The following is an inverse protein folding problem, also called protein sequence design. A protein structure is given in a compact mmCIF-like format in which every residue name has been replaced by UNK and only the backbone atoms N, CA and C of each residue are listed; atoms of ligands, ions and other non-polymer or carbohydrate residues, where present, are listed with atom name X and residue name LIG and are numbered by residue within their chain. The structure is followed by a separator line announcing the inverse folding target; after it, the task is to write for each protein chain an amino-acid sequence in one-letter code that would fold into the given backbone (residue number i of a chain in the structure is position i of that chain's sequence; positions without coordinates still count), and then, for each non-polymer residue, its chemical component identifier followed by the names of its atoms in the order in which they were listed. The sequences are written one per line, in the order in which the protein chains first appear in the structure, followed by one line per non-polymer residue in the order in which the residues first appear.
data_IF_108144687108
#
_entry.id   IF_108144687108
#
_cell.length_a   1.000
_cell.length_b   1.000
_cell.length_c   1.000
_cell.angle_alpha   90.00
_cell.angle_beta   90.00
_cell.angle_gamma   90.00
#
_symmetry.space_group_name_H-M   'P 1'
#
loop_
_entity.id
_entity.type
_entity.pdbx_description
1 polymer ?
#
# COMPACT_ATOMS: atom_id res chain seq x y z
N UNK A 1 29.13 27.03 -10.48
CA UNK A 1 28.57 27.47 -11.71
C UNK A 1 28.14 26.64 -12.80
N UNK A 2 27.28 26.84 -13.27
CA UNK A 2 26.98 26.02 -14.14
C UNK A 2 27.33 26.21 -16.14
N UNK A 3 27.57 24.83 -16.39
CA UNK A 3 28.60 24.95 -17.43
C UNK A 3 27.79 24.15 -18.47
N UNK A 4 27.75 24.30 -19.56
CA UNK A 4 27.33 23.16 -20.92
C UNK A 4 28.12 21.59 -20.44
N UNK A 5 27.22 20.45 -20.81
CA UNK A 5 28.07 19.32 -20.57
C UNK A 5 28.38 18.96 -21.88
N UNK A 6 28.34 19.28 -22.81
CA UNK A 6 28.74 19.27 -24.23
C UNK A 6 29.77 20.11 -24.86
N UNK A 7 30.06 21.30 -23.60
CA UNK A 7 31.67 22.04 -23.81
C UNK A 7 32.25 21.11 -23.29
N UNK A 8 32.26 20.82 -21.68
CA UNK A 8 32.62 19.91 -20.81
C UNK A 8 33.31 18.92 -21.34
N UNK A 9 32.85 18.18 -22.44
CA UNK A 9 33.87 16.71 -23.46
C UNK A 9 34.16 17.14 -24.43
N UNK A 10 33.47 17.68 -25.23
CA UNK A 10 34.15 18.45 -26.38
C UNK A 10 34.42 20.19 -27.34
N UNK A 11 34.62 20.68 -25.77
CA UNK A 11 35.48 22.05 -25.58
C UNK A 11 34.76 22.62 -26.83
N UNK A 12 35.36 24.07 -27.27
CA UNK A 12 34.34 24.83 -28.31
C UNK A 12 34.08 24.49 -29.43
N UNK A 13 34.34 23.30 -29.91
CA UNK A 13 33.90 22.99 -30.97
C UNK A 13 32.29 22.72 -31.07
N UNK A 14 32.03 22.25 -30.14
CA UNK A 14 30.58 22.23 -29.81
C UNK A 14 29.57 23.08 -29.28
N UNK A 15 30.09 23.48 -28.23
CA UNK A 15 29.38 24.73 -27.71
C UNK A 15 30.73 25.84 -27.08
N UNK A 16 29.16 27.13 -26.94
CA UNK A 16 31.00 28.07 -26.41
C UNK A 16 31.00 28.35 -25.01
N UNK A 17 32.15 28.89 -24.35
CA UNK A 17 32.80 28.63 -23.26
C UNK A 17 31.95 29.23 -22.43
N UNK A 18 30.50 29.37 -21.91
CA UNK A 18 30.01 30.17 -21.41
C UNK A 18 29.38 29.71 -19.74
N UNK A 19 30.29 29.89 -18.98
CA UNK A 19 29.87 29.41 -17.30
C UNK A 19 28.85 30.94 -17.24
N UNK A 20 28.30 30.28 -15.94
CA UNK A 20 27.29 30.92 -15.56
C UNK A 20 27.14 30.72 -14.03
N UNK A 21 26.83 31.72 -13.18
CA UNK A 21 27.09 31.49 -11.69
C UNK A 21 26.11 30.41 -11.50
N UNK A 22 25.99 29.76 -10.41
CA UNK A 22 25.12 28.43 -9.77
C UNK A 22 24.24 30.05 -8.82
N UNK A 23 24.83 31.13 -8.22
CA UNK A 23 23.80 32.22 -7.55
C UNK A 23 23.22 32.56 -8.50
N UNK A 24 23.27 33.03 -9.49
CA UNK A 24 22.15 34.11 -10.99
C UNK A 24 21.29 33.07 -11.32
N UNK A 25 21.55 31.73 -11.80
CA UNK A 25 20.72 30.63 -12.06
C UNK A 25 19.86 30.43 -10.91
N UNK A 26 20.27 30.40 -9.88
CA UNK A 26 19.48 29.50 -8.79
C UNK A 26 18.29 30.63 -8.51
N UNK A 27 18.62 31.93 -8.50
CA UNK A 27 18.27 33.36 -8.17
C UNK A 27 17.19 33.14 -9.20
N UNK A 28 17.30 33.38 -10.35
CA UNK A 28 16.07 33.82 -11.54
C UNK A 28 14.97 32.36 -11.35
N UNK A 29 15.56 30.93 -11.35
CA UNK A 29 15.07 30.04 -10.93
C UNK A 29 14.32 30.25 -9.94
N UNK A 30 14.14 30.17 -8.96
CA UNK A 30 13.47 30.65 -7.52
C UNK A 30 12.30 31.72 -7.80
N UNK A 31 12.75 32.68 -8.19
CA UNK A 31 11.88 34.03 -8.60
C UNK A 31 10.89 33.39 -9.59
N UNK A 32 11.17 32.56 -11.05
CA UNK A 32 10.30 31.85 -11.74
C UNK A 32 9.36 31.07 -10.84
N UNK A 33 9.88 29.83 -9.79
CA UNK A 33 9.10 28.97 -8.81
C UNK A 33 8.36 29.83 -8.05
N UNK A 34 8.84 30.62 -7.31
CA UNK A 34 7.36 31.66 -6.70
C UNK A 34 6.53 32.00 -7.29
N UNK A 35 6.71 32.34 -8.33
CA UNK A 35 5.92 33.04 -9.29
C UNK A 35 4.75 31.76 -9.69
N UNK A 36 5.52 30.68 -10.19
CA UNK A 36 4.39 29.35 -10.40
C UNK A 36 3.71 29.17 -9.16
N UNK A 37 4.25 28.89 -8.08
CA UNK A 37 3.60 28.57 -6.80
C UNK A 37 2.69 29.86 -6.41
N UNK A 38 2.77 30.78 -6.39
CA UNK A 38 1.64 32.14 -6.10
C UNK A 38 0.41 31.71 -6.84
N UNK A 39 0.28 30.72 -8.07
CA UNK A 39 -0.93 30.60 -8.59
C UNK A 39 -2.01 29.77 -8.03
N UNK A 40 -3.17 29.98 -7.46
CA UNK A 40 -4.11 28.97 -6.37
C UNK A 40 -4.27 27.59 -7.27
N UNK A 41 -4.05 27.98 -8.57
CA UNK A 41 -4.67 26.47 -9.65
C UNK A 41 -4.05 26.28 -10.13
N UNK A 42 -2.25 26.16 -9.95
CA UNK A 42 -1.46 25.11 -10.03
C UNK A 42 -1.16 24.70 -8.53
N UNK A 43 -1.24 24.91 -7.56
CA UNK A 43 -1.30 24.46 -6.22
C UNK A 43 -2.02 23.11 -6.19
N UNK A 44 -3.34 23.58 -6.40
CA UNK A 44 -4.59 22.81 -6.99
C UNK A 44 -4.35 21.38 -7.31
N UNK A 45 -3.85 21.59 -8.69
CA UNK A 45 -3.28 20.86 -9.87
C UNK A 45 -2.65 19.92 -9.11
N UNK A 46 -1.22 20.43 -8.69
CA UNK A 46 -0.15 19.67 -7.93
C UNK A 46 -0.74 18.76 -6.98
N UNK A 47 -1.59 19.55 -6.15
CA UNK A 47 -1.65 18.56 -5.08
C UNK A 47 -2.85 17.37 -5.52
N UNK A 48 -3.72 17.02 -6.32
CA UNK A 48 -4.36 16.39 -6.74
C UNK A 48 -3.87 15.57 -7.70
N UNK A 49 -3.01 15.91 -8.33
CA UNK A 49 -2.30 14.61 -9.30
C UNK A 49 -0.81 13.89 -8.07
N UNK A 50 -0.61 14.52 -6.92
CA UNK A 50 -0.12 13.69 -6.07
C UNK A 50 -1.14 12.88 -5.17
N UNK A 51 -2.10 13.32 -5.42
CA UNK A 51 -3.37 12.50 -4.43
C UNK A 51 -3.13 11.44 -5.03
N UNK A 52 -3.53 11.57 -6.53
CA UNK A 52 -4.25 10.35 -7.28
C UNK A 52 -3.03 9.46 -7.62
N UNK A 53 -1.51 9.88 -8.02
CA UNK A 53 -1.06 9.06 -7.58
C UNK A 53 -0.79 7.85 -6.28
N UNK A 54 -0.63 9.00 -5.24
CA UNK A 54 -0.80 8.02 -3.42
C UNK A 54 -2.17 6.66 -3.97
N UNK A 55 -3.38 7.42 -4.41
CA UNK A 55 -4.78 6.85 -4.77
C UNK A 55 -4.64 5.40 -5.29
N UNK A 56 -4.05 5.45 -7.09
CA UNK A 56 -3.43 4.48 -7.37
C UNK A 56 -2.46 3.58 -7.13
N UNK A 57 -1.53 3.88 -6.10
CA UNK A 57 -0.42 3.32 -5.67
C UNK A 57 -1.10 2.44 -4.00
N UNK A 58 -1.88 3.40 -3.78
CA UNK A 58 -2.66 2.50 -2.39
C UNK A 58 -3.64 1.33 -2.99
N UNK A 59 -4.40 1.67 -3.82
CA UNK A 59 -5.18 0.94 -5.02
C UNK A 59 -4.75 -0.48 -5.37
N UNK A 60 -3.40 -0.33 -5.81
CA UNK A 60 -2.55 -1.58 -6.48
C UNK A 60 -2.22 -2.84 -4.97
N UNK A 61 -2.02 -2.40 -4.27
CA UNK A 61 -2.33 -2.90 -2.91
C UNK A 61 -3.28 -3.54 -2.09
N UNK A 62 -4.58 -3.19 -2.48
CA UNK A 62 -5.42 -3.39 -1.66
C UNK A 62 -5.87 -4.90 -1.97
N UNK A 63 -5.21 -5.69 -2.69
CA UNK A 63 -5.61 -6.59 -3.84
C UNK A 63 -5.26 -7.92 -2.76
N UNK A 64 -4.52 -8.04 -1.71
CA UNK A 64 -4.23 -9.17 -0.73
C UNK A 64 -5.92 -8.75 0.24
N UNK A 65 -6.55 -8.56 0.08
CA UNK A 65 -7.90 -9.07 1.13
C UNK A 65 -7.84 -10.86 1.29
N UNK A 66 -6.82 -11.18 2.15
CA UNK A 66 -7.28 -12.68 2.59
C UNK A 66 -8.51 -12.89 2.71
N UNK A 67 -9.05 -14.00 1.62
CA UNK A 67 -10.75 -14.31 1.96
C UNK A 67 -10.80 -14.47 3.00
N UNK A 68 -11.38 -14.09 4.02
CA UNK A 68 -11.27 -14.52 5.31
C UNK A 68 -12.59 -14.94 5.58
N UNK A 69 -13.67 -14.71 4.70
CA UNK A 69 -15.52 -15.16 4.58
C UNK A 69 -14.77 -16.84 3.83
N UNK A 70 -13.68 -17.04 3.03
CA UNK A 70 -13.41 -18.45 2.87
C UNK A 70 -12.92 -18.99 3.58
N UNK A 71 -11.97 -18.70 4.44
CA UNK A 71 -11.09 -19.37 5.59
C UNK A 71 -12.41 -19.60 6.63
N UNK A 72 -13.37 -18.79 7.04
CA UNK A 72 -14.50 -18.64 8.04
C UNK A 72 -15.11 -20.18 7.08
N UNK A 73 -15.65 -19.72 6.41
CA UNK A 73 -16.65 -21.05 5.54
C UNK A 73 -16.40 -22.80 5.86
N UNK A 74 -14.99 -22.83 5.48
CA UNK A 74 -14.01 -23.68 5.55
C UNK A 74 -13.57 -24.51 6.79
N UNK A 75 -13.64 -23.08 8.15
CA UNK A 75 -14.10 -23.65 9.41
C UNK A 75 -15.03 -24.11 9.63
N UNK A 76 -15.72 -23.93 9.23
CA UNK A 76 -17.49 -24.27 9.53
C UNK A 76 -17.72 -25.52 9.37
N UNK A 77 -17.70 -25.63 8.21
CA UNK A 77 -17.23 -27.23 7.54
C UNK A 77 -16.70 -28.41 8.29
N UNK A 78 -15.61 -27.70 8.28
CA UNK A 78 -14.81 -28.84 9.68
C UNK A 78 -15.42 -28.98 10.74
N UNK A 79 -16.36 -28.23 11.46
CA UNK A 79 -16.81 -28.01 12.86
C UNK A 79 -17.99 -28.96 12.54
N UNK A 80 -18.73 -29.03 11.38
CA UNK A 80 -19.87 -30.02 10.91
C UNK A 80 -20.00 -31.21 11.16
N UNK A 81 -18.22 -31.08 10.42
CA UNK A 81 -17.66 -33.06 10.25
C UNK A 81 -17.53 -33.26 11.37
N UNK A 82 -16.75 -32.43 12.16
CA UNK A 82 -16.67 -33.19 13.81
C UNK A 82 -17.93 -33.73 14.42
N UNK A 83 -19.34 -32.40 14.29
CA UNK A 83 -20.00 -33.08 15.09
C UNK A 83 -20.59 -33.97 14.17
N UNK A 84 -20.96 -34.27 12.69
CA UNK A 84 -21.11 -36.11 12.02
C UNK A 84 -20.61 -37.00 12.72
N UNK A 85 -19.33 -36.50 12.85
CA UNK A 85 -18.29 -38.08 13.45
C UNK A 85 -18.81 -38.46 14.72
N UNK A 86 -19.47 -37.64 15.64
CA UNK A 86 -19.38 -37.65 16.99
C UNK A 86 -21.00 -38.64 16.94
N UNK A 87 -21.98 -37.94 15.95
CA UNK A 87 -22.86 -38.60 15.64
C UNK A 87 -22.98 -40.17 15.38
N UNK A 88 -21.97 -40.34 14.74
CA UNK A 88 -22.00 -41.87 13.81
C UNK A 88 -21.04 -42.76 15.11
N UNK A 89 -20.50 -41.96 16.14
CA UNK A 89 -19.67 -42.93 17.19
C UNK A 89 -20.83 -43.11 18.25
N UNK A 90 -21.51 -42.51 18.15
CA UNK A 90 -22.82 -42.25 19.17
C UNK A 90 -23.62 -43.60 18.79
N UNK A 91 -24.33 -43.30 17.63
CA UNK A 91 -24.71 -44.57 16.36
C UNK A 91 -24.00 -45.89 16.34
N UNK A 92 -22.64 -45.88 16.98
CA UNK A 92 -22.26 -47.30 17.12
C UNK A 92 -21.35 -47.88 15.81
N UNK A 93 -21.36 -47.05 14.82
CA UNK A 93 -21.04 -46.80 13.60
C UNK A 93 -19.67 -47.22 13.14
N UNK A 94 -19.17 -46.36 14.75
CA UNK A 94 -17.03 -46.07 14.51
C UNK A 94 -16.69 -46.66 15.63
N UNK A 95 -15.21 -47.15 15.72
CA UNK A 95 -15.05 -47.42 17.05
C UNK A 95 -13.76 -46.01 17.41
N UNK A 96 -13.68 -46.14 18.39
CA UNK A 96 -12.86 -45.26 19.41
C UNK A 96 -11.80 -44.75 18.98
N UNK A 97 -10.56 -45.48 18.22
CA UNK A 97 -9.53 -45.78 17.83
C UNK A 97 -9.44 -44.53 16.64
N UNK A 98 -10.37 -44.81 15.63
CA UNK A 98 -10.34 -44.36 14.89
C UNK A 98 -11.39 -42.72 14.87
N UNK A 99 -11.98 -42.64 15.53
CA UNK A 99 -12.81 -41.35 15.99
C UNK A 99 -11.86 -40.54 16.61
N UNK A 100 -10.69 -41.10 17.23
CA UNK A 100 -9.38 -40.44 17.93
C UNK A 100 -8.50 -40.05 17.03
N UNK A 101 -8.26 -40.73 15.90
CA UNK A 101 -7.34 -40.35 14.78
C UNK A 101 -7.96 -39.12 13.64
N UNK A 102 -9.55 -39.32 13.50
CA UNK A 102 -9.75 -38.80 12.76
C UNK A 102 -9.88 -36.94 13.52
N UNK A 103 -10.26 -36.77 14.41
CA UNK A 103 -10.58 -36.11 15.17
C UNK A 103 -9.09 -35.25 15.98
N UNK A 104 -8.10 -35.99 15.96
CA UNK A 104 -6.39 -35.34 16.02
C UNK A 104 -6.60 -34.62 14.33
N UNK A 105 -6.53 -35.42 13.58
CA UNK A 105 -6.37 -34.70 11.99
C UNK A 105 -7.15 -33.63 12.17
N UNK A 106 -8.34 -33.56 12.37
CA UNK A 106 -9.55 -32.50 12.34
C UNK A 106 -8.90 -31.27 12.89
N UNK A 107 -8.58 -31.10 14.35
CA UNK A 107 -8.16 -30.18 15.13
C UNK A 107 -7.07 -30.02 14.66
N UNK A 108 -6.00 -30.29 14.04
CA UNK A 108 -4.82 -29.72 13.17
C UNK A 108 -4.97 -29.17 12.18
N UNK A 109 -6.03 -29.32 11.63
CA UNK A 109 -6.45 -28.55 10.45
C UNK A 109 -6.83 -27.41 10.65
N UNK A 110 -7.80 -27.16 11.97
CA UNK A 110 -8.58 -25.98 12.46
C UNK A 110 -7.51 -25.12 12.96
N UNK A 111 -6.61 -25.74 13.87
CA UNK A 111 -5.67 -24.79 14.34
C UNK A 111 -4.60 -23.79 13.39
N UNK A 112 -4.53 -24.65 11.78
CA UNK A 112 -3.88 -24.19 11.18
C UNK A 112 -4.58 -23.08 10.25
N UNK A 113 -5.50 -23.32 10.16
CA UNK A 113 -7.05 -22.38 9.81
C UNK A 113 -7.43 -20.98 10.80
N UNK A 114 -7.07 -21.62 11.22
CA UNK A 114 -7.50 -20.07 13.32
C UNK A 114 -5.99 -19.41 12.73
N UNK A 115 -4.57 -20.40 12.91
CA UNK A 115 -3.64 -19.18 12.50
C UNK A 115 -3.37 -18.36 11.33
N UNK A 116 -3.78 -18.96 10.31
CA UNK A 116 -4.05 -18.13 9.12
C UNK A 116 -5.33 -17.57 9.17
N UNK A 117 -6.48 -17.39 9.87
CA UNK A 117 -7.44 -16.34 9.60
C UNK A 117 -6.73 -15.27 10.58
N UNK A 118 -6.02 -15.44 11.78
CA UNK A 118 -5.42 -14.47 12.72
C UNK A 118 -4.26 -13.90 11.72
N UNK A 119 -3.42 -14.38 11.00
CA UNK A 119 -2.69 -13.98 9.76
C UNK A 119 -3.74 -13.04 9.24
N UNK A 120 -4.14 -13.24 8.32
CA UNK A 120 -5.16 -12.71 7.84
C UNK A 120 -5.53 -11.61 8.38
N UNK A 121 -6.36 -11.50 9.57
CA UNK A 121 -7.06 -10.17 10.57
C UNK A 121 -6.27 -9.29 10.49
N UNK A 122 -4.76 -9.73 11.12
CA UNK A 122 -3.50 -8.82 11.78
C UNK A 122 -3.19 -7.95 10.19
N UNK A 123 -3.51 -8.87 9.16
CA UNK A 123 -2.53 -8.34 7.56
C UNK A 123 -3.74 -7.01 7.09
N UNK A 124 -5.02 -7.39 7.48
CA UNK A 124 -6.30 -6.48 6.94
C UNK A 124 -6.35 -5.11 7.92
N UNK A 125 -5.81 -5.27 9.01
CA UNK A 125 -5.78 -4.34 10.19
C UNK A 125 -5.04 -3.22 9.74
N UNK A 126 -3.71 -4.11 9.16
CA UNK A 126 -2.75 -2.87 8.74
C UNK A 126 -3.11 -1.99 8.03
N UNK A 127 -3.92 -2.18 6.89
CA UNK A 127 -4.38 -1.81 5.47
C UNK A 127 -5.34 -0.71 5.95
N UNK A 128 -6.25 -1.12 7.08
CA UNK A 128 -7.29 0.01 7.42
C UNK A 128 -7.11 1.07 7.66
N UNK A 129 -5.81 1.93 7.94
CA UNK A 129 -5.10 2.88 7.64
C UNK A 129 -4.83 3.31 6.43
N UNK A 130 -6.15 3.54 6.07
CA UNK A 130 -6.45 4.31 4.46
C UNK A 130 -6.02 6.09 4.96
N UNK A 131 -5.20 6.44 4.74
CA UNK A 131 -5.07 7.87 4.49
C UNK A 131 -6.24 8.66 4.04
N UNK A 132 -6.72 9.62 4.97
CA UNK A 132 -7.90 10.77 4.88
C UNK A 132 -6.96 11.35 3.57
N UNK A 133 -7.36 11.20 2.47
CA UNK A 133 -6.73 11.27 1.05
C UNK A 133 -6.83 13.07 0.86
N UNK A 134 -8.23 13.75 1.54
CA UNK A 134 -8.89 15.02 1.25
C UNK A 134 -8.17 15.87 2.46
N UNK A 135 -7.90 15.02 3.85
CA UNK A 135 -7.30 16.02 4.99
C UNK A 135 -5.77 15.83 4.21
N UNK A 136 -5.08 15.10 3.78
CA UNK A 136 -3.97 15.05 3.21
C UNK A 136 -3.47 15.97 1.90
N UNK A 137 -4.61 16.26 1.22
CA UNK A 137 -4.83 17.37 -0.04
C UNK A 137 -5.25 18.65 0.71
N UNK A 138 -5.61 18.99 1.48
CA UNK A 138 -6.06 20.52 2.14
C UNK A 138 -4.58 20.63 3.04
N UNK A 139 -3.85 19.94 3.77
CA UNK A 139 -2.33 20.26 4.32
C UNK A 139 -1.45 20.17 3.13
N UNK A 140 -1.57 19.09 2.27
CA UNK A 140 -0.54 19.76 0.94
C UNK A 140 -0.39 21.38 0.57
N UNK A 141 -1.68 21.36 0.04
CA UNK A 141 -1.97 23.19 -0.13
C UNK A 141 -1.53 23.92 1.39
N UNK A 142 -2.15 23.70 2.31
CA UNK A 142 -1.68 24.52 2.88
C UNK A 142 0.06 24.80 3.21
N UNK A 143 0.57 23.95 3.05
CA UNK A 143 2.18 23.85 3.23
C UNK A 143 2.75 24.32 1.88
N UNK A 144 2.11 23.90 0.78
CA UNK A 144 3.29 25.10 -0.59
C UNK A 144 2.25 26.03 -0.21
N UNK A 145 1.19 26.84 -0.36
CA UNK A 145 1.15 27.89 -0.11
C UNK A 145 1.92 28.99 1.00
N UNK A 146 2.48 28.00 1.93
CA UNK A 146 3.16 28.56 3.18
C UNK A 146 4.82 28.98 2.72
N UNK A 147 5.26 28.16 2.13
CA UNK A 147 6.67 28.73 1.23
C UNK A 147 6.75 29.63 0.22
N UNK A 148 5.23 30.33 -0.36
CA UNK A 148 4.76 31.29 -1.44
C UNK A 148 5.33 32.31 -1.21
#
# INVERSE_FOLDING_TARGET
YYICSLFNRSWSSACHSNSIYAEVVERVINVHLNRILSQPDIIKQIASNVIEELKQKHSNQTEIKYDIDSLEKQKAKLKTQQERLLELFLDDEMDSEMLKAKQSEMNQQLEVLDQQIKEAKQANQSQDDIPNFDKLKARLILMITRFS
#
